data_IF_633360187008
#
_entry.id   IF_633360187008
#
_cell.length_a   1.000
_cell.length_b   1.000
_cell.length_c   1.000
_cell.angle_alpha   90.00
_cell.angle_beta   90.00
_cell.angle_gamma   90.00
#
_symmetry.space_group_name_H-M   'P 1'
#
loop_
_entity.id
_entity.type
_entity.pdbx_description
1 polymer ?
#
# COMPACT_ATOMS: atom_id res chain seq x y z
N UNK A 1 33.41 21.31 55.88
CA UNK A 1 33.24 21.39 54.42
C UNK A 1 33.30 21.09 53.58
N UNK A 2 34.60 19.42 53.97
CA UNK A 2 34.69 18.32 52.89
C UNK A 2 33.83 17.49 52.34
N UNK A 3 32.63 17.24 53.26
CA UNK A 3 31.40 16.98 52.74
C UNK A 3 29.93 17.58 51.98
N UNK A 4 30.42 18.89 51.87
CA UNK A 4 29.31 19.38 51.35
C UNK A 4 30.11 20.11 50.07
N UNK A 5 31.49 19.95 49.42
CA UNK A 5 31.79 20.29 48.53
C UNK A 5 31.97 18.46 47.47
N UNK A 6 31.40 17.26 48.32
CA UNK A 6 31.63 15.98 47.51
C UNK A 6 30.45 15.98 46.94
N UNK A 7 29.09 16.98 47.78
CA UNK A 7 27.61 16.93 46.84
C UNK A 7 27.21 17.72 46.07
N UNK A 8 28.16 18.76 45.98
CA UNK A 8 27.97 19.91 45.02
C UNK A 8 28.64 19.44 44.14
N UNK A 9 29.69 18.51 44.08
CA UNK A 9 30.32 18.32 42.97
C UNK A 9 29.59 17.00 42.19
N UNK A 10 29.04 15.88 42.93
CA UNK A 10 28.21 15.03 42.54
C UNK A 10 26.98 15.85 41.84
N UNK A 11 26.30 16.84 42.65
CA UNK A 11 24.87 17.68 41.62
C UNK A 11 25.24 17.68 40.66
N UNK A 12 26.58 18.30 40.16
CA UNK A 12 27.34 19.22 38.98
C UNK A 12 27.82 18.09 38.05
N UNK A 13 27.66 17.06 38.44
CA UNK A 13 27.82 15.97 38.03
C UNK A 13 26.73 15.23 36.99
N UNK A 14 25.50 14.87 38.33
CA UNK A 14 24.29 14.78 37.72
C UNK A 14 23.40 15.94 36.37
N UNK A 15 24.12 17.21 36.20
CA UNK A 15 23.37 17.98 35.46
C UNK A 15 24.10 17.92 34.13
N UNK A 16 25.57 17.40 33.70
CA UNK A 16 25.86 17.03 32.60
C UNK A 16 24.98 15.60 31.93
N UNK A 17 23.84 14.94 32.55
CA UNK A 17 23.30 14.41 31.43
C UNK A 17 22.50 15.40 30.32
N UNK A 18 23.27 15.42 29.82
CA UNK A 18 23.06 16.29 28.26
C UNK A 18 21.37 15.47 27.27
N UNK A 19 20.34 15.46 27.51
CA UNK A 19 19.55 15.50 27.65
C UNK A 19 19.72 15.42 25.67
N UNK A 20 20.26 14.46 24.89
CA UNK A 20 20.20 14.47 23.80
C UNK A 20 19.11 14.67 22.99
N UNK A 21 18.66 15.77 22.60
CA UNK A 21 17.61 16.30 22.14
C UNK A 21 17.56 15.20 20.34
N UNK A 22 16.78 14.58 20.36
CA UNK A 22 16.69 13.82 18.93
C UNK A 22 16.04 14.79 18.05
N UNK A 23 16.88 15.19 16.95
CA UNK A 23 16.92 15.94 15.86
C UNK A 23 16.05 15.08 14.73
N UNK A 24 14.93 15.41 14.95
CA UNK A 24 13.96 14.62 13.84
C UNK A 24 13.92 15.19 12.39
N UNK A 25 14.61 14.97 11.43
CA UNK A 25 14.99 15.57 10.32
C UNK A 25 13.29 15.01 9.25
N UNK A 26 12.82 15.39 8.82
CA UNK A 26 11.33 15.67 8.26
C UNK A 26 11.93 15.66 6.68
N UNK A 27 11.98 14.50 5.97
CA UNK A 27 11.85 14.26 4.47
C UNK A 27 10.75 14.51 3.86
N UNK A 28 9.86 15.62 2.68
CA UNK A 28 8.94 15.69 2.13
C UNK A 28 8.73 14.58 1.13
N UNK A 29 8.12 13.82 0.75
CA UNK A 29 8.45 13.06 -0.56
C UNK A 29 7.14 13.21 -1.18
N UNK A 30 7.21 13.58 -2.44
CA UNK A 30 6.50 14.62 -3.24
C UNK A 30 6.71 13.79 -4.75
N UNK A 31 5.58 14.55 -5.94
CA UNK A 31 6.27 14.92 -7.59
C UNK A 31 7.27 14.85 -7.99
N UNK A 32 8.06 15.86 -6.89
CA UNK A 32 9.56 16.29 -7.21
C UNK A 32 10.59 15.50 -6.96
N UNK A 33 10.10 14.44 -5.98
CA UNK A 33 11.06 13.46 -5.66
C UNK A 33 11.13 11.72 -6.22
N UNK A 34 9.53 11.87 -7.29
CA UNK A 34 8.88 10.88 -8.30
C UNK A 34 7.94 10.38 -7.82
N UNK A 35 7.13 10.56 -7.23
CA UNK A 35 5.92 10.13 -6.86
C UNK A 35 4.91 10.82 -7.91
N UNK A 36 4.02 9.48 -8.63
CA UNK A 36 3.32 10.09 -9.71
C UNK A 36 2.53 11.38 -9.16
N UNK A 37 1.62 11.11 -8.32
CA UNK A 37 1.09 12.31 -7.68
C UNK A 37 1.19 12.84 -6.06
N UNK A 38 0.75 13.53 -5.96
CA UNK A 38 0.38 14.05 -4.39
C UNK A 38 -0.28 13.49 -3.76
N UNK A 39 -1.33 13.77 -4.39
CA UNK A 39 -2.61 13.10 -3.79
C UNK A 39 -2.78 11.08 -3.43
N UNK A 40 -2.44 11.13 -2.57
CA UNK A 40 -1.77 9.99 -1.68
C UNK A 40 -3.16 9.69 -1.38
N UNK A 41 -3.82 8.29 -1.56
CA UNK A 41 -5.35 7.68 -0.79
C UNK A 41 -5.15 6.77 -0.20
N UNK A 42 -3.79 5.95 -0.74
CA UNK A 42 -3.61 4.81 0.46
C UNK A 42 -1.79 4.14 0.33
N UNK A 43 -1.36 3.85 1.49
CA UNK A 43 0.02 3.05 1.80
C UNK A 43 -0.42 1.55 2.26
N UNK A 44 0.35 0.92 1.60
CA UNK A 44 0.98 -0.29 2.36
C UNK A 44 2.38 -0.51 2.33
N UNK A 45 2.63 -1.90 3.07
CA UNK A 45 4.52 -1.94 2.95
C UNK A 45 4.42 -3.49 2.36
N UNK A 46 5.10 -3.93 1.98
CA UNK A 46 5.58 -5.74 1.71
C UNK A 46 6.34 -6.32 2.38
N UNK A 47 6.44 -7.45 2.22
CA UNK A 47 7.67 -8.30 2.75
C UNK A 47 8.80 -8.24 2.78
N UNK A 48 8.78 -7.58 1.74
CA UNK A 48 10.50 -7.00 1.18
C UNK A 48 11.15 -5.66 1.83
N UNK A 49 9.98 -4.60 2.92
CA UNK A 49 9.89 -3.51 3.46
C UNK A 49 9.93 -2.24 2.16
N UNK A 50 9.63 -2.79 1.08
CA UNK A 50 9.07 -1.45 0.43
C UNK A 50 8.05 -0.85 0.60
N UNK A 51 7.79 -0.04 0.03
CA UNK A 51 6.45 0.97 0.24
C UNK A 51 5.92 1.07 -1.01
N UNK A 52 4.49 1.11 -0.88
CA UNK A 52 3.17 1.33 -1.88
C UNK A 52 2.43 1.96 -1.82
N UNK A 53 1.80 2.93 -2.77
CA UNK A 53 1.31 4.11 -2.78
C UNK A 53 0.46 4.20 -3.76
N UNK A 54 -0.53 3.96 -3.59
CA UNK A 54 -1.98 4.27 -3.87
C UNK A 54 -2.34 5.98 -4.34
N UNK A 55 -2.60 6.73 -5.72
CA UNK A 55 -2.67 7.93 -5.99
C UNK A 55 -3.68 8.05 -6.83
N UNK A 56 -4.26 9.17 -7.05
CA UNK A 56 -5.30 8.90 -8.40
C UNK A 56 -4.81 9.59 -9.80
N UNK A 57 -2.74 8.85 -9.81
CA UNK A 57 -2.68 8.83 -11.14
C UNK A 57 -1.35 7.90 -10.85
N UNK A 58 -1.89 6.79 -10.64
CA UNK A 58 -0.97 5.22 -10.46
C UNK A 58 -0.56 4.77 -9.18
N UNK A 59 0.23 3.49 -9.22
CA UNK A 59 0.61 2.97 -8.31
C UNK A 59 2.15 3.25 -8.19
N UNK A 60 2.89 3.66 -6.69
CA UNK A 60 4.22 3.95 -7.02
C UNK A 60 4.83 2.84 -5.92
N UNK A 61 6.06 2.33 -6.11
CA UNK A 61 6.60 1.44 -5.39
C UNK A 61 7.69 2.06 -5.17
N UNK A 62 8.37 2.24 -3.59
CA UNK A 62 9.40 2.63 -3.08
C UNK A 62 10.31 2.18 -2.19
N UNK A 63 11.35 2.36 -2.66
CA UNK A 63 12.37 1.73 -2.01
C UNK A 63 13.31 2.21 -0.49
N UNK A 64 12.62 3.63 -0.36
CA UNK A 64 13.13 4.11 0.51
C UNK A 64 14.60 5.34 0.18
N UNK A 65 15.09 5.32 -1.39
CA UNK A 65 15.37 6.10 -2.30
C UNK A 65 15.06 6.64 -3.16
N UNK A 66 14.09 6.41 -4.21
CA UNK A 66 13.67 5.65 -5.79
C UNK A 66 12.33 5.36 -5.78
N UNK A 67 11.11 6.28 -6.70
CA UNK A 67 10.06 5.89 -6.56
C UNK A 67 9.99 5.12 -8.12
N UNK A 68 9.12 4.01 -8.36
CA UNK A 68 8.97 2.99 -9.49
C UNK A 68 7.57 3.07 -9.72
N UNK A 69 7.53 3.63 -11.03
CA UNK A 69 5.51 4.14 -10.76
C UNK A 69 4.93 2.94 -12.25
N UNK A 70 3.84 2.58 -11.76
CA UNK A 70 2.81 1.37 -12.77
C UNK A 70 1.94 2.69 -13.11
N UNK A 71 2.08 2.34 -14.40
CA UNK A 71 0.75 3.27 -15.73
C UNK A 71 0.32 2.05 -15.76
N UNK A 72 -1.63 2.66 -16.05
CA UNK A 72 -2.44 2.02 -17.30
C UNK A 72 -1.36 2.28 -19.03
N UNK A 73 -1.19 1.05 -19.49
CA UNK A 73 -0.85 1.04 -20.41
C UNK A 73 0.55 1.89 -20.47
N UNK A 74 1.44 1.73 -19.81
CA UNK A 74 2.91 1.78 -20.03
C UNK A 74 3.74 1.03 -20.53
N UNK A 75 4.29 2.05 -22.08
CA UNK A 75 5.19 0.78 -22.75
C UNK A 75 5.91 0.30 -22.75
N UNK A 76 6.85 1.14 -21.53
CA UNK A 76 8.38 0.21 -20.50
C UNK A 76 8.28 -1.00 -20.18
N UNK A 77 6.54 -1.48 -19.58
CA UNK A 77 6.22 -2.52 -19.01
C UNK A 77 5.99 -3.57 -20.12
N UNK A 78 6.91 -4.61 -19.91
CA UNK A 78 6.69 -5.78 -21.12
C UNK A 78 5.08 -6.93 -20.26
N UNK A 79 4.60 -6.43 -19.71
CA UNK A 79 3.35 -7.22 -19.25
C UNK A 79 2.30 -6.13 -19.51
N UNK A 80 0.94 -6.82 -19.48
CA UNK A 80 0.00 -5.91 -19.62
C UNK A 80 0.00 -4.91 -18.06
N UNK A 81 -0.23 -3.67 -17.74
CA UNK A 81 -0.47 -2.47 -16.99
C UNK A 81 -1.30 -3.02 -15.95
N UNK A 82 -1.22 -1.91 -14.47
CA UNK A 82 -2.68 -1.51 -14.45
C UNK A 82 -3.67 -1.45 -14.98
N UNK A 83 -4.77 -1.41 -14.53
CA UNK A 83 -6.12 -1.67 -15.86
C UNK A 83 -6.45 0.32 -15.47
N UNK A 84 -6.11 0.72 -14.17
CA UNK A 84 -6.40 2.32 -14.12
C UNK A 84 -5.51 2.99 -13.75
N UNK A 85 -5.45 4.47 -14.07
CA UNK A 85 -4.35 5.19 -13.10
C UNK A 85 -5.23 5.60 -11.74
N UNK A 86 -6.78 6.17 -11.63
CA UNK A 86 -7.39 6.52 -10.33
C UNK A 86 -7.34 5.11 -9.52
N UNK A 87 -6.60 5.04 -8.49
CA UNK A 87 -6.54 4.00 -7.30
C UNK A 87 -7.25 4.56 -6.07
N UNK A 88 -7.98 3.89 -5.72
CA UNK A 88 -8.69 3.70 -3.94
C UNK A 88 -8.08 3.43 -2.93
N UNK A 89 -7.36 1.98 -3.56
CA UNK A 89 -6.76 1.74 -1.80
C UNK A 89 -5.77 0.46 -2.81
N UNK A 90 -4.50 0.36 -1.75
CA UNK A 90 -3.56 -0.99 -2.22
C UNK A 90 -3.27 -1.51 -0.60
N UNK A 91 -3.25 -3.18 -0.83
CA UNK A 91 -3.23 -3.88 -0.06
C UNK A 91 -2.06 -5.23 -0.31
N UNK A 92 -0.90 -4.98 0.82
CA UNK A 92 -0.15 -5.88 0.65
C UNK A 92 -0.14 -6.99 1.40
N UNK A 93 -0.37 -8.48 0.38
CA UNK A 93 -0.47 -9.57 1.00
C UNK A 93 0.50 -9.88 1.81
N UNK A 94 -0.09 -10.71 2.90
CA UNK A 94 0.98 -11.39 4.21
C UNK A 94 1.07 -12.65 4.04
N UNK A 95 0.94 -13.25 3.22
CA UNK A 95 0.59 -14.54 3.00
C UNK A 95 1.64 -14.61 1.20
N UNK A 96 1.44 -13.90 -0.17
CA UNK A 96 1.93 -13.99 -1.14
C UNK A 96 2.66 -12.86 -1.39
N UNK A 97 3.56 -13.10 -2.44
CA UNK A 97 4.25 -12.05 -3.38
C UNK A 97 3.38 -10.83 -3.78
N UNK A 98 2.33 -10.40 -3.09
CA UNK A 98 1.21 -9.95 -4.20
C UNK A 98 0.48 -8.23 -3.39
N UNK A 99 0.33 -7.56 -4.53
CA UNK A 99 -0.37 -6.19 -3.67
C UNK A 99 -1.56 -6.24 -4.66
N UNK A 100 -2.63 -6.40 -4.12
CA UNK A 100 -4.37 -5.73 -4.24
C UNK A 100 -3.93 -4.34 -4.71
N UNK A 101 -4.88 -3.80 -5.74
CA UNK A 101 -5.05 -2.43 -6.35
C UNK A 101 -6.88 -2.32 -6.43
N UNK A 102 -7.11 -1.74 -5.44
CA UNK A 102 -8.34 -1.19 -5.91
C UNK A 102 -8.26 -0.05 -7.09
N UNK A 103 -9.63 0.05 -7.71
CA UNK A 103 -9.16 1.34 -9.08
C UNK A 103 -10.67 1.73 -8.62
N UNK A 104 -11.02 3.09 -9.42
CA UNK A 104 -11.96 3.85 -8.92
C UNK A 104 -12.91 3.21 -10.19
N UNK A 105 -12.88 2.75 -11.28
CA UNK A 105 -13.52 2.26 -12.60
C UNK A 105 -13.07 1.50 -13.58
N UNK A 106 -12.17 0.32 -13.40
CA UNK A 106 -11.50 0.06 -13.75
C UNK A 106 -11.17 -1.66 -13.28
N UNK A 107 -11.94 -2.08 -12.08
CA UNK A 107 -11.68 -3.08 -11.04
C UNK A 107 -10.94 -3.49 -10.00
N UNK A 108 -10.55 -4.40 -10.05
CA UNK A 108 -9.56 -4.72 -8.70
C UNK A 108 -8.09 -5.96 -9.68
N UNK A 109 -6.81 -5.55 -9.23
CA UNK A 109 -5.50 -5.99 -10.06
C UNK A 109 -4.87 -6.52 -8.70
N UNK A 110 -4.32 -7.49 -8.80
CA UNK A 110 -3.03 -8.33 -8.02
C UNK A 110 -1.68 -8.18 -9.13
N UNK A 111 -1.29 -7.89 -8.32
CA UNK A 111 0.49 -7.19 -8.99
C UNK A 111 1.37 -8.41 -7.87
N UNK A 112 1.57 -9.53 -8.86
CA UNK A 112 2.67 -10.36 -8.61
C UNK A 112 3.89 -9.65 -8.45
N UNK A 113 4.91 -9.06 -7.83
CA UNK A 113 5.98 -8.59 -7.49
C UNK A 113 7.02 -9.61 -7.70
N UNK A 114 7.03 -10.35 -7.59
CA UNK A 114 8.25 -11.67 -7.92
C UNK A 114 8.50 -12.13 -9.42
N UNK A 115 7.03 -12.48 -9.50
CA UNK A 115 7.13 -12.58 -10.76
C UNK A 115 6.58 -11.05 -12.66
N UNK A 116 6.87 -10.04 -11.80
CA UNK A 116 6.47 -8.58 -12.45
C UNK A 116 5.37 -8.71 -13.03
N UNK A 117 4.12 -9.19 -13.18
CA UNK A 117 2.76 -9.67 -13.70
C UNK A 117 1.16 -8.85 -12.72
N UNK A 118 0.88 -8.23 -13.45
CA UNK A 118 -0.56 -7.94 -13.27
C UNK A 118 -1.65 -9.00 -13.42
N UNK A 119 -2.45 -9.38 -12.85
CA UNK A 119 -3.66 -10.02 -13.25
C UNK A 119 -4.90 -8.95 -12.75
N UNK A 120 -5.30 -8.20 -13.78
CA UNK A 120 -6.80 -8.29 -13.74
C UNK A 120 -8.21 -8.76 -13.04
N UNK A 121 -9.11 -8.62 -12.32
CA UNK A 121 -10.39 -9.15 -11.80
C UNK A 121 -11.26 -8.17 -12.59
N UNK A 122 -11.94 -8.03 -13.23
CA UNK A 122 -13.19 -7.19 -13.97
C UNK A 122 -14.32 -7.47 -13.90
N UNK A 123 -15.24 -6.48 -13.94
CA UNK A 123 -16.62 -7.30 -14.39
C UNK A 123 -17.32 -7.55 -15.36
N UNK A 124 -17.78 -9.06 -15.48
CA UNK A 124 -18.25 -9.73 -16.48
C UNK A 124 -19.94 -9.59 -16.30
N UNK A 125 -20.45 -9.13 -17.44
CA UNK A 125 -22.48 -9.55 -17.08
C UNK A 125 -22.53 -10.90 -17.42
N UNK A 126 -21.73 -11.82 -18.09
CA UNK A 126 -21.92 -13.21 -18.71
C UNK A 126 -21.58 -14.12 -17.61
N UNK A 127 -20.52 -13.62 -16.32
CA UNK A 127 -19.92 -14.77 -15.57
C UNK A 127 -20.48 -14.08 -13.76
N UNK A 128 -21.46 -14.71 -13.60
CA UNK A 128 -22.07 -14.48 -12.07
C UNK A 128 -21.22 -14.51 -10.69
N UNK A 129 -19.49 -15.53 -10.90
CA UNK A 129 -18.66 -15.14 -10.20
C UNK A 129 -17.84 -14.00 -10.46
N UNK A 130 -17.79 -13.14 -11.36
CA UNK A 130 -16.99 -11.91 -11.45
C UNK A 130 -17.26 -11.36 -10.65
N UNK A 131 -16.20 -9.39 -10.84
CA UNK A 131 -16.45 -9.00 -9.34
C UNK A 131 -17.73 -8.38 -10.26
N UNK A 132 -18.89 -7.73 -9.18
CA UNK A 132 -20.13 -7.06 -9.66
C UNK A 132 -19.80 -5.45 -10.30
N UNK A 133 -19.03 -4.84 -9.88
CA UNK A 133 -18.79 -4.10 -10.51
C UNK A 133 -17.18 -3.30 -10.29
N UNK A 134 -16.62 -2.51 -11.62
CA UNK A 134 -15.32 -1.96 -11.69
C UNK A 134 -15.16 -0.88 -10.70
N UNK A 135 -15.97 -0.52 -9.70
CA UNK A 135 -16.12 0.49 -9.24
C UNK A 135 -15.54 -0.08 -7.85
N UNK A 136 -13.93 -0.39 -7.29
CA UNK A 136 -13.89 -1.01 -6.09
C UNK A 136 -13.51 0.24 -5.18
N UNK A 137 -13.90 -0.17 -3.98
CA UNK A 137 -13.77 1.38 -2.99
C UNK A 137 -12.73 0.57 -2.19
N UNK A 138 -12.32 -0.55 -1.41
CA UNK A 138 -11.18 -0.74 -0.03
C UNK A 138 -11.09 -2.60 -0.45
N UNK A 139 -10.41 -2.77 0.33
CA UNK A 139 -9.83 -3.92 0.24
C UNK A 139 -8.95 -4.64 1.98
N UNK A 140 -10.19 -5.60 2.31
CA UNK A 140 -9.57 -5.78 3.85
C UNK A 140 -9.82 -8.09 3.51
N UNK A 141 -8.23 -8.41 4.13
CA UNK A 141 -7.80 -9.72 4.08
C UNK A 141 -9.05 -10.64 5.20
N UNK A 142 -9.79 -11.87 4.89
CA UNK A 142 -10.42 -12.48 5.63
C UNK A 142 -9.42 -13.09 6.97
N UNK A 143 -10.46 -12.97 7.84
CA UNK A 143 -9.86 -13.35 8.84
C UNK A 143 -10.21 -14.68 9.36
N UNK A 144 -11.36 -15.57 8.45
CA UNK A 144 -11.72 -16.45 8.59
C UNK A 144 -10.71 -17.48 7.37
N UNK A 145 -10.16 -16.71 6.17
CA UNK A 145 -9.45 -17.77 5.16
C UNK A 145 -8.03 -17.26 4.80
N UNK A 146 -7.18 -17.68 4.79
CA UNK A 146 -5.70 -17.43 4.30
C UNK A 146 -6.30 -16.53 2.92
N UNK A 147 -7.21 -17.20 1.94
CA UNK A 147 -7.20 -17.81 0.60
C UNK A 147 -8.59 -16.60 0.65
N UNK A 148 -8.91 -15.46 1.17
CA UNK A 148 -9.81 -14.85 1.08
C UNK A 148 -9.55 -13.02 1.07
N UNK A 149 -10.11 -12.67 0.12
CA UNK A 149 -10.42 -10.86 0.69
C UNK A 149 -11.93 -10.69 0.62
N UNK A 150 -12.32 -9.45 1.40
CA UNK A 150 -13.53 -8.34 1.93
C UNK A 150 -13.17 -7.22 0.87
N UNK A 151 -13.52 -7.34 -0.70
CA UNK A 151 -13.83 -6.32 -1.41
C UNK A 151 -15.24 -5.18 -1.41
N UNK A 152 -15.10 -3.97 -0.66
CA UNK A 152 -16.07 -2.77 -0.44
C UNK A 152 -16.39 -2.32 -2.20
N UNK A 153 -17.50 -2.18 -2.91
CA UNK A 153 -17.38 -1.45 -4.07
C UNK A 153 -18.30 -0.10 -3.84
N UNK A 154 -18.60 1.08 -4.82
CA UNK A 154 -19.37 1.73 -4.82
C UNK A 154 -20.94 1.25 -5.39
N UNK A 155 -21.98 1.78 -4.58
CA UNK A 155 -23.14 1.42 -4.53
C UNK A 155 -23.54 0.21 -4.67
N UNK A 156 -22.72 -0.89 -4.89
CA UNK A 156 -23.03 -2.51 -4.86
C UNK A 156 -22.86 -3.39 -3.89
N UNK A 157 -22.56 -3.13 -2.62
CA UNK A 157 -22.36 -3.51 -1.74
C UNK A 157 -20.95 -4.40 -1.27
N UNK A 158 -20.92 -5.22 -0.39
CA UNK A 158 -19.31 -6.16 -0.43
C UNK A 158 -19.55 -7.36 -1.42
N UNK A 159 -18.14 -7.81 -1.65
CA UNK A 159 -18.06 -9.25 -1.97
C UNK A 159 -16.52 -9.69 -1.43
N UNK A 160 -16.80 -10.99 -1.60
CA UNK A 160 -15.50 -11.72 -0.97
C UNK A 160 -14.96 -12.88 -2.23
N UNK A 161 -14.10 -12.55 -2.74
CA UNK A 161 -13.02 -13.01 -3.42
C UNK A 161 -12.20 -14.54 -2.96
N UNK A 162 -12.53 -15.67 -3.23
CA UNK A 162 -11.24 -16.83 -3.39
C UNK A 162 -10.27 -16.44 -4.05
N UNK A 163 -9.07 -16.28 -3.28
CA UNK A 163 -8.03 -16.25 -4.44
C UNK A 163 -7.53 -17.18 -4.87
N UNK A 164 -8.16 -18.54 -4.63
CA UNK A 164 -7.18 -19.49 -5.28
C UNK A 164 -7.72 -19.46 -6.41
N UNK A 165 -9.33 -19.51 -6.69
CA UNK A 165 -10.06 -20.03 -7.65
C UNK A 165 -10.51 -18.31 -8.63
N UNK A 166 -10.09 -17.30 -8.34
CA UNK A 166 -10.54 -16.13 -8.66
C UNK A 166 -12.00 -15.63 -8.38
N UNK A 167 -12.87 -16.58 -7.81
CA UNK A 167 -14.08 -16.53 -7.71
C UNK A 167 -14.84 -15.29 -6.76
N UNK A 168 -15.52 -14.27 -7.21
CA UNK A 168 -16.43 -13.64 -6.49
C UNK A 168 -17.70 -14.20 -5.43
N UNK A 169 -17.89 -14.14 -4.46
CA UNK A 169 -19.61 -14.14 -3.97
C UNK A 169 -20.06 -12.65 -3.36
N UNK A 170 -21.17 -12.40 -3.72
CA UNK A 170 -21.59 -11.05 -3.97
C UNK A 170 -22.69 -11.40 -2.16
N UNK A 171 -22.80 -10.25 -1.56
CA UNK A 171 -23.42 -10.16 -0.62
C UNK A 171 -24.16 -8.63 -0.37
#
# INVERSE_FOLDING_TARGET
MKRHIASILFLFLLSVYQSAAQTYSVKRLGIEQGLSNNYVVSITQDKQGFLWFATEEGLNKFDGTHFITYYKNDPSQNSQGITGNELNRVYADTKRPVIWIATQRDGLNAYNYDKQVFTPYLHNPEDPHSLITNDVTDIAPSTQSEDGLWISTYYRGIEYLNINNGQFTHY
#
